data_IF_846667033275
#
_entry.id   IF_846667033275
#
_cell.length_a   1.000
_cell.length_b   1.000
_cell.length_c   1.000
_cell.angle_alpha   90.00
_cell.angle_beta   90.00
_cell.angle_gamma   90.00
#
_symmetry.space_group_name_H-M   'P 1'
#
loop_
_entity.id
_entity.type
_entity.pdbx_description
1 polymer ?
#
# COMPACT_ATOMS: atom_id res chain seq x y z
N UNK A 1 -3.81 -17.05 -4.01
CA UNK A 1 -2.87 -16.51 -5.12
C UNK A 1 -1.96 -15.05 -5.36
N UNK A 2 -1.58 -15.07 -5.23
CA UNK A 2 -0.86 -13.35 -5.89
C UNK A 2 -1.22 -13.36 -7.15
N UNK A 3 -2.13 -12.38 -7.67
CA UNK A 3 -1.81 -12.13 -9.30
C UNK A 3 -0.87 -10.80 -9.06
N UNK A 4 0.06 -10.56 -10.57
CA UNK A 4 0.92 -9.40 -10.77
C UNK A 4 -0.33 -8.56 -11.69
N UNK A 5 -1.36 -8.78 -11.86
CA UNK A 5 -2.22 -8.32 -12.69
C UNK A 5 -3.09 -7.02 -12.10
N UNK A 6 -2.01 -5.99 -12.66
CA UNK A 6 -2.43 -4.12 -12.71
C UNK A 6 -4.28 -4.40 -13.38
N UNK A 7 -5.01 -4.29 -11.88
CA UNK A 7 -6.16 -4.11 -12.44
C UNK A 7 -6.06 -2.58 -12.43
N UNK A 8 -6.67 -2.39 -14.41
CA UNK A 8 -6.96 -0.74 -14.13
C UNK A 8 -8.24 -0.28 -13.18
N UNK A 9 -7.85 0.05 -11.91
CA UNK A 9 -8.90 1.06 -11.24
C UNK A 9 -10.06 1.93 -12.23
N UNK A 10 -11.03 1.28 -12.77
CA UNK A 10 -12.04 1.97 -13.78
C UNK A 10 -12.80 2.13 -12.72
N UNK A 11 -12.78 3.54 -12.21
CA UNK A 11 -13.67 4.40 -11.66
C UNK A 11 -14.05 5.72 -12.13
N UNK A 12 -15.24 6.12 -12.32
CA UNK A 12 -15.81 6.97 -12.72
C UNK A 12 -15.60 8.42 -11.70
N UNK A 13 -15.00 8.42 -10.50
CA UNK A 13 -14.47 9.30 -9.66
C UNK A 13 -13.57 9.60 -9.50
N UNK A 14 -12.55 8.94 -9.91
CA UNK A 14 -11.20 8.98 -10.57
C UNK A 14 -10.39 10.18 -10.68
N UNK A 15 -11.27 10.93 -11.42
CA UNK A 15 -10.67 13.06 -11.44
C UNK A 15 -11.08 13.38 -10.04
N UNK A 16 -11.63 12.69 -9.36
CA UNK A 16 -11.76 13.45 -7.90
C UNK A 16 -10.46 13.70 -7.60
N UNK A 17 -9.31 12.53 -7.61
CA UNK A 17 -7.92 12.63 -6.93
C UNK A 17 -6.88 13.57 -7.83
N UNK A 18 -7.31 14.39 -8.90
CA UNK A 18 -6.54 15.40 -9.46
C UNK A 18 -7.27 16.77 -8.78
N UNK A 19 -8.25 16.48 -8.16
CA UNK A 19 -9.07 17.81 -7.46
C UNK A 19 -8.49 17.51 -6.10
N UNK A 20 -8.40 16.64 -5.18
CA UNK A 20 -8.66 16.72 -4.10
C UNK A 20 -7.28 16.08 -2.77
N UNK A 21 -6.29 15.87 -4.21
CA UNK A 21 -4.68 15.67 -3.80
C UNK A 21 -4.20 16.05 -4.77
N UNK A 22 -3.27 17.63 -4.30
CA UNK A 22 -2.78 18.54 -5.12
C UNK A 22 -1.23 17.42 -5.28
N UNK A 23 -0.67 18.05 -6.14
CA UNK A 23 0.67 17.20 -7.04
C UNK A 23 1.82 17.57 -5.56
N UNK A 24 1.51 18.66 -5.07
CA UNK A 24 2.60 18.89 -3.67
C UNK A 24 2.55 18.14 -2.94
N UNK A 25 1.24 16.66 -2.84
CA UNK A 25 0.65 16.06 -1.40
C UNK A 25 1.52 14.58 -1.01
N UNK A 26 2.53 15.12 0.13
CA UNK A 26 3.48 14.06 0.08
C UNK A 26 3.58 12.60 -0.08
N UNK A 27 2.22 12.40 0.03
CA UNK A 27 1.66 10.92 -0.11
C UNK A 27 1.42 10.59 -1.83
N UNK A 28 1.07 11.38 -2.67
CA UNK A 28 0.77 11.78 -4.12
C UNK A 28 2.40 11.45 -4.60
N UNK A 29 3.15 11.72 -4.15
CA UNK A 29 4.76 12.49 -4.65
C UNK A 29 5.59 10.98 -4.51
N UNK A 30 5.27 10.12 -3.21
CA UNK A 30 5.75 9.34 -2.84
C UNK A 30 5.42 8.12 -3.70
N UNK A 31 3.83 8.10 -3.75
CA UNK A 31 3.41 6.80 -5.05
C UNK A 31 4.15 6.94 -6.26
N UNK A 32 3.97 8.10 -7.00
CA UNK A 32 4.75 8.45 -7.79
C UNK A 32 6.49 8.37 -8.23
N UNK A 33 6.67 8.49 -7.52
CA UNK A 33 8.29 8.92 -7.70
C UNK A 33 9.05 6.74 -6.90
N UNK A 34 8.18 6.33 -5.66
CA UNK A 34 8.73 4.83 -5.59
C UNK A 34 7.96 3.77 -6.10
N UNK A 35 9.13 2.69 -7.33
CA UNK A 35 8.50 1.69 -7.73
C UNK A 35 8.70 0.75 -6.81
N UNK A 36 7.38 0.58 -6.10
CA UNK A 36 6.38 -0.81 -5.16
C UNK A 36 6.96 -2.29 -5.28
N UNK A 37 6.98 -2.35 -6.88
CA UNK A 37 6.89 -3.85 -7.78
C UNK A 37 8.26 -4.34 -6.89
N UNK A 38 9.35 -4.20 -6.51
CA UNK A 38 10.08 -5.03 -5.47
C UNK A 38 9.55 -5.87 -4.52
N UNK A 39 8.41 -5.44 -3.82
CA UNK A 39 7.55 -6.03 -2.72
C UNK A 39 7.03 -7.34 -3.15
N UNK A 40 6.65 -7.13 -4.51
CA UNK A 40 6.37 -8.49 -5.04
C UNK A 40 7.72 -9.41 -5.03
N UNK A 41 8.83 -9.29 -5.27
CA UNK A 41 9.67 -10.11 -5.01
C UNK A 41 10.35 -10.76 -3.95
N UNK A 42 10.43 -9.50 -2.83
CA UNK A 42 10.53 -9.97 -1.39
C UNK A 42 9.18 -10.89 -1.11
N UNK A 43 8.28 -11.20 -1.87
CA UNK A 43 7.22 -11.76 -0.77
C UNK A 43 6.94 -13.02 -1.66
N UNK A 44 7.49 -12.98 -2.63
CA UNK A 44 6.45 -14.07 -3.89
C UNK A 44 6.74 -15.53 -2.83
N UNK A 45 7.67 -16.02 -2.77
CA UNK A 45 7.76 -16.60 -1.78
C UNK A 45 7.05 -17.45 -0.32
N UNK A 46 6.46 -16.33 -0.29
CA UNK A 46 5.25 -16.47 1.21
C UNK A 46 4.14 -16.24 0.94
N UNK A 47 3.89 -16.62 -0.68
CA UNK A 47 2.52 -16.30 -1.33
C UNK A 47 2.39 -17.84 -1.98
N UNK A 48 1.48 -18.28 -2.35
CA UNK A 48 0.92 -19.55 -2.97
C UNK A 48 0.56 -18.69 -4.22
N UNK A 49 1.48 -19.33 -5.20
CA UNK A 49 0.63 -18.76 -7.10
C UNK A 49 -0.10 -19.24 -7.79
N UNK A 50 -0.81 -20.35 -7.33
CA UNK A 50 -1.70 -21.53 -7.87
C UNK A 50 -2.92 -21.75 -7.73
N UNK A 51 -3.13 -21.32 -6.16
CA UNK A 51 -4.44 -21.74 -5.67
C UNK A 51 -4.96 -21.11 -4.21
N UNK A 52 -6.30 -21.03 -3.77
CA UNK A 52 -7.00 -20.58 -3.25
C UNK A 52 -7.15 -19.33 -3.27
N UNK A 53 -7.63 -18.62 -2.72
CA UNK A 53 -8.89 -17.15 -2.45
C UNK A 53 -7.99 -16.29 -3.38
N UNK A 54 -8.02 -15.00 -3.71
CA UNK A 54 -7.33 -13.57 -4.49
C UNK A 54 -7.04 -13.18 -3.11
N UNK A 55 -5.97 -12.81 -2.50
CA UNK A 55 -5.19 -12.26 -1.29
C UNK A 55 -5.39 -10.54 -1.59
N UNK A 56 -5.46 -10.12 -0.59
CA UNK A 56 -5.39 -8.65 -0.98
C UNK A 56 -3.82 -7.93 -1.26
N UNK A 57 -3.86 -7.12 -2.35
CA UNK A 57 -2.64 -7.35 -3.07
C UNK A 57 -1.55 -6.70 -1.59
N UNK A 58 -0.56 -7.36 -1.90
CA UNK A 58 0.74 -7.00 -1.27
C UNK A 58 1.61 -5.61 -1.16
N UNK A 59 1.19 -5.20 -2.19
CA UNK A 59 2.15 -3.35 -2.25
C UNK A 59 0.95 -3.03 -1.95
N UNK A 60 -0.18 -3.00 -1.77
CA UNK A 60 -1.39 -2.45 -0.59
C UNK A 60 -1.26 -2.39 1.08
N UNK A 61 -0.85 -4.03 1.11
CA UNK A 61 -0.92 -4.11 2.75
C UNK A 61 0.45 -3.65 2.71
N UNK A 62 1.50 -3.73 2.75
CA UNK A 62 2.85 -2.41 2.54
C UNK A 62 2.54 -1.72 2.80
N UNK A 63 1.77 -0.85 1.69
CA UNK A 63 1.77 0.77 1.78
C UNK A 63 0.65 1.04 3.07
N UNK A 64 -0.21 0.17 3.46
CA UNK A 64 -1.00 0.50 4.94
C UNK A 64 0.16 0.72 5.93
N UNK A 65 1.12 -0.16 6.11
CA UNK A 65 2.27 -0.05 6.83
C UNK A 65 3.26 0.92 6.71
N UNK A 66 3.30 1.15 5.73
CA UNK A 66 4.00 2.47 5.27
C UNK A 66 3.19 3.75 5.91
N UNK A 67 2.20 3.41 5.64
CA UNK A 67 1.07 4.80 6.25
C UNK A 67 1.54 4.55 7.98
N UNK A 68 1.01 3.40 8.45
CA UNK A 68 0.83 3.14 9.71
C UNK A 68 2.42 4.06 10.52
N UNK A 69 3.49 3.75 9.88
CA UNK A 69 4.73 4.05 9.80
C UNK A 69 5.00 5.75 10.15
N UNK A 70 4.47 6.70 9.35
CA UNK A 70 4.35 7.73 8.76
C UNK A 70 4.07 8.70 9.76
N UNK A 71 2.68 8.26 9.66
CA UNK A 71 1.73 8.98 10.56
C UNK A 71 1.73 8.37 12.25
N UNK A 72 2.22 7.41 12.86
CA UNK A 72 2.60 6.77 14.13
C UNK A 72 1.01 6.13 14.39
N UNK A 73 -0.09 5.65 13.68
CA UNK A 73 -1.36 5.39 13.62
C UNK A 73 -1.90 3.85 14.28
N UNK A 74 -2.74 3.05 14.93
CA UNK A 74 -2.69 1.88 15.50
C UNK A 74 -3.42 1.30 13.68
N UNK A 75 -3.44 0.16 14.05
CA UNK A 75 -4.07 -0.50 12.70
C UNK A 75 -5.78 0.00 12.50
N UNK A 76 -6.34 -0.53 13.06
CA UNK A 76 -8.07 0.38 13.32
C UNK A 76 -7.79 1.79 12.75
N UNK A 77 -7.03 2.67 13.22
CA UNK A 77 -7.22 3.94 12.99
C UNK A 77 -6.71 4.15 11.69
N UNK A 78 -5.64 3.93 11.22
CA UNK A 78 -5.19 3.74 9.76
C UNK A 78 -6.09 3.53 8.56
N UNK A 79 -6.94 1.57 8.88
CA UNK A 79 -8.09 1.32 8.27
C UNK A 79 -8.86 2.38 8.48
N UNK A 80 -9.54 3.42 9.36
CA UNK A 80 -10.64 4.14 10.00
C UNK A 80 -10.34 4.91 8.69
N UNK A 81 -9.30 6.19 8.91
CA UNK A 81 -8.92 7.04 8.29
C UNK A 81 -8.62 6.77 7.00
N UNK A 82 -8.38 5.63 6.26
CA UNK A 82 -8.48 5.16 5.03
C UNK A 82 -10.08 5.53 4.02
N UNK A 83 -10.93 5.62 4.89
CA UNK A 83 -12.50 4.91 4.72
C UNK A 83 -12.95 7.02 4.08
N UNK A 84 -12.13 7.84 4.57
CA UNK A 84 -12.57 9.19 4.35
C UNK A 84 -11.89 9.89 3.49
N UNK A 85 -10.25 10.21 4.17
CA UNK A 85 -8.99 10.74 3.46
C UNK A 85 -8.74 9.96 1.69
N UNK A 86 -8.83 10.97 1.33
CA UNK A 86 -9.13 10.92 -0.06
C UNK A 86 -7.21 10.41 -0.97
N UNK A 87 -6.53 11.05 0.35
CA UNK A 87 -4.71 11.27 0.16
C UNK A 87 -4.17 9.67 0.00
N UNK A 88 -4.79 9.04 1.33
CA UNK A 88 -4.47 7.49 1.72
C UNK A 88 -5.30 6.52 0.87
N UNK A 89 -6.46 6.96 0.23
CA UNK A 89 -7.18 5.85 -0.87
C UNK A 89 -6.13 6.04 -2.11
N UNK A 90 -5.61 7.06 -2.26
CA UNK A 90 -5.23 7.43 -3.61
C UNK A 90 -3.32 6.71 -3.48
N UNK A 91 -3.10 6.98 -2.13
CA UNK A 91 -1.93 6.51 -1.86
C UNK A 91 -1.70 4.71 -1.92
N UNK A 92 -3.07 3.90 -1.58
CA UNK A 92 -3.35 2.48 -1.57
C UNK A 92 -3.92 1.70 -2.91
N UNK A 93 -3.94 2.54 -4.03
CA UNK A 93 -4.32 2.80 -5.39
C UNK A 93 -5.80 1.59 -4.82
N UNK A 94 -6.97 2.73 -4.83
CA UNK A 94 -7.91 2.50 -4.93
C UNK A 94 -8.57 3.70 -5.48
N UNK A 95 -10.00 2.91 -5.78
CA UNK A 95 -11.26 4.05 -6.31
C UNK A 95 -11.70 4.83 -5.27
N UNK A 96 -11.95 5.85 -5.03
CA UNK A 96 -12.55 6.59 -4.28
C UNK A 96 -13.95 5.50 -3.63
N UNK A 97 -14.72 5.49 -4.05
CA UNK A 97 -15.84 5.06 -3.49
C UNK A 97 -15.46 3.60 -3.19
N UNK A 98 -14.05 2.56 -3.27
CA UNK A 98 -13.65 1.71 -2.68
C UNK A 98 -13.73 1.43 -1.13
N UNK A 99 -14.49 0.03 -0.88
CA UNK A 99 -14.72 -0.10 0.67
C UNK A 99 -12.95 -0.53 1.12
N UNK A 100 -12.45 -0.07 2.13
CA UNK A 100 -11.45 -0.85 2.76
C UNK A 100 -11.48 -1.84 3.45
N UNK A 101 -10.31 -2.30 3.68
CA UNK A 101 -9.65 -3.65 4.31
C UNK A 101 -10.72 -3.98 6.01
N UNK A 102 -10.47 -5.13 6.32
CA UNK A 102 -10.69 -5.50 7.54
C UNK A 102 -9.28 -5.35 8.45
N UNK A 103 -9.43 -4.10 9.38
CA UNK A 103 -8.24 -4.24 10.64
C UNK A 103 -7.42 -5.08 10.97
N UNK A 104 -8.06 -6.72 10.69
CA UNK A 104 -7.66 -7.83 11.25
C UNK A 104 -6.45 -8.39 9.74
N UNK A 105 -7.07 -7.80 9.04
CA UNK A 105 -6.13 -8.67 7.43
C UNK A 105 -4.56 -7.67 7.80
N UNK A 106 -4.53 -6.76 8.04
CA UNK A 106 -3.16 -6.24 8.43
C UNK A 106 -2.43 -6.82 9.38
N UNK A 107 -2.97 -7.34 10.29
CA UNK A 107 -2.69 -8.09 11.61
C UNK A 107 -2.01 -9.25 11.02
N UNK A 108 -3.02 -10.43 10.42
CA UNK A 108 -2.83 -11.23 9.77
C UNK A 108 -1.51 -11.18 8.55
N UNK A 109 -0.94 -10.53 7.78
CA UNK A 109 -0.04 -9.85 6.95
C UNK A 109 1.51 -9.70 7.40
N UNK A 110 1.48 -9.18 8.61
CA UNK A 110 2.44 -8.87 10.13
C UNK A 110 2.85 -10.44 9.98
N UNK A 111 1.90 -11.17 10.31
CA UNK A 111 2.29 -12.55 11.53
C UNK A 111 2.83 -13.36 10.24
N UNK A 112 1.77 -13.44 9.28
CA UNK A 112 2.20 -14.64 8.33
C UNK A 112 2.73 -14.25 7.02
N UNK A 113 3.59 -13.38 6.82
CA UNK A 113 4.41 -12.36 5.66
C UNK A 113 5.41 -11.69 6.07
N UNK A 114 5.22 -10.75 7.13
CA UNK A 114 6.06 -10.14 7.35
C UNK A 114 6.73 -10.39 9.05
N UNK A 115 6.77 -11.59 8.89
CA UNK A 115 7.99 -13.03 10.27
C UNK A 115 8.80 -12.34 10.87
N UNK A 116 9.61 -12.13 9.97
CA UNK A 116 11.11 -11.24 10.25
C UNK A 116 10.93 -9.87 10.16
N UNK A 117 10.79 -9.30 11.83
CA UNK A 117 11.17 -7.89 11.98
C UNK A 117 11.55 -7.03 11.08
N UNK A 118 13.19 -7.67 10.90
CA UNK A 118 14.15 -6.75 9.62
C UNK A 118 13.24 -6.81 8.53
N UNK A 119 12.49 -7.48 8.15
CA UNK A 119 11.92 -7.51 6.42
C UNK A 119 10.95 -6.06 6.34
N UNK A 120 10.21 -5.75 7.31
CA UNK A 120 9.74 -4.30 7.37
C UNK A 120 10.68 -3.13 7.33
N UNK A 121 11.62 -3.34 8.20
CA UNK A 121 12.28 -2.38 8.02
C UNK A 121 13.65 -2.19 6.59
N UNK A 122 14.00 -3.38 6.32
CA UNK A 122 14.65 -3.50 5.41
C UNK A 122 13.86 -2.88 3.78
N UNK A 123 12.33 -3.28 3.65
CA UNK A 123 11.84 -2.61 2.42
C UNK A 123 11.19 -1.11 3.14
N UNK A 124 11.13 -0.46 4.51
CA UNK A 124 10.97 1.00 4.40
C UNK A 124 12.41 1.86 4.14
N UNK A 125 13.52 0.86 4.32
CA UNK A 125 14.81 1.59 4.04
C UNK A 125 15.15 1.46 2.66
N UNK A 126 14.56 0.74 1.51
CA UNK A 126 14.82 0.11 -0.17
C UNK A 126 13.97 1.45 -0.24
N UNK A 127 12.59 1.77 0.33
CA UNK A 127 11.62 2.72 -0.04
C UNK A 127 12.08 4.32 -0.01
N UNK A 128 12.75 4.43 1.11
CA UNK A 128 13.72 5.86 1.57
C UNK A 128 14.88 6.00 0.36
N UNK A 129 15.62 4.80 -0.01
CA UNK A 129 16.58 4.95 -0.76
C UNK A 129 16.29 4.84 -2.10
N UNK A 130 15.40 4.88 -2.57
CA UNK A 130 14.50 5.25 -3.93
C UNK A 130 14.51 6.10 -3.83
N UNK A 131 13.83 6.89 -2.58
CA UNK A 131 13.35 8.49 -2.41
C UNK A 131 14.42 9.01 -2.71
N UNK A 132 15.61 8.94 -1.63
CA UNK A 132 16.62 10.01 -2.04
C UNK A 132 17.13 9.69 -3.22
N UNK A 133 17.06 8.47 -4.29
CA UNK A 133 17.76 8.57 -5.41
C UNK A 133 17.17 9.53 -6.46
N UNK A 134 15.85 9.73 -6.61
CA UNK A 134 15.10 10.64 -6.88
C UNK A 134 14.82 11.99 -6.71
N UNK A 135 15.62 12.62 -5.70
CA UNK A 135 16.13 13.91 -5.24
C UNK A 135 14.71 14.47 -4.82
N UNK A 136 13.93 13.70 -3.71
CA UNK A 136 13.36 14.53 -2.71
C UNK A 136 14.39 15.32 -1.69
#
# INVERSE_FOLDING_TARGET
>A
MIRQQQTLVLSPYAALYDIVVPKDNMLRQINELVDFTFIYEELEAKYCLDNGRNAIDPIRMFKYLLLKAIFELSDVDIVERSKYDLSFKYFLGMAPEDSVIDPSSLTKFRKLRLKDINLLDTLIGKTVALAIEKEI
#
